data_IF_164698711091
#
_entry.id   IF_164698711091
#
_cell.length_a   1.000
_cell.length_b   1.000
_cell.length_c   1.000
_cell.angle_alpha   90.00
_cell.angle_beta   90.00
_cell.angle_gamma   90.00
#
_symmetry.space_group_name_H-M   'P 1'
#
loop_
_entity.id
_entity.type
_entity.pdbx_description
1 polymer ?
#
# COMPACT_ATOMS: atom_id res chain seq x y z
N UNK A 1 -11.45 8.59 20.20
CA UNK A 1 -11.21 9.94 19.94
C UNK A 1 -10.52 10.06 18.99
N UNK A 2 -11.17 11.24 18.08
CA UNK A 2 -9.86 11.45 16.84
C UNK A 2 -8.48 11.83 16.90
N UNK A 3 -7.80 11.78 15.86
CA UNK A 3 -6.31 12.32 15.54
C UNK A 3 -6.01 13.58 16.50
N UNK A 4 -7.42 14.22 15.91
CA UNK A 4 -7.17 15.98 16.63
C UNK A 4 -7.40 16.23 18.13
N UNK A 5 -8.15 15.57 18.48
CA UNK A 5 -8.82 15.44 20.04
C UNK A 5 -7.49 14.95 21.28
N UNK A 6 -7.21 13.73 20.34
CA UNK A 6 -5.51 13.19 20.84
C UNK A 6 -4.78 14.11 21.47
N UNK A 7 -4.78 14.66 20.22
CA UNK A 7 -3.38 15.59 20.01
C UNK A 7 -3.46 16.92 20.61
N UNK A 8 -4.75 17.40 20.40
CA UNK A 8 -4.96 18.82 21.74
C UNK A 8 -4.90 18.05 23.16
N UNK A 9 -6.08 17.01 23.43
CA UNK A 9 -5.48 16.30 25.20
C UNK A 9 -4.39 16.37 25.07
N UNK A 10 -3.15 15.88 24.23
CA UNK A 10 -2.27 15.69 24.26
C UNK A 10 -1.00 17.30 25.11
N UNK A 11 -1.20 18.19 24.18
CA UNK A 11 -0.97 19.29 24.10
C UNK A 11 -1.95 20.08 25.50
N UNK A 12 -2.43 19.93 25.79
CA UNK A 12 -3.32 20.44 27.03
C UNK A 12 -2.56 20.36 28.50
N UNK A 13 -2.72 18.77 28.65
CA UNK A 13 -1.92 17.88 29.90
C UNK A 13 -0.15 18.91 29.80
N UNK A 14 0.62 18.84 28.69
CA UNK A 14 1.87 19.54 28.32
C UNK A 14 1.72 20.74 29.27
N UNK A 15 0.73 21.73 28.78
CA UNK A 15 0.59 22.99 29.20
C UNK A 15 0.22 22.93 30.49
N UNK A 16 -0.63 22.70 30.96
CA UNK A 16 -1.10 22.23 33.04
C UNK A 16 0.20 21.85 33.53
N UNK A 17 0.69 21.04 32.73
CA UNK A 17 1.77 20.98 33.44
C UNK A 17 3.61 21.26 33.38
N UNK A 18 3.58 22.88 32.75
CA UNK A 18 4.38 23.81 32.55
C UNK A 18 5.40 22.88 31.87
N UNK A 19 5.04 21.76 30.86
CA UNK A 19 6.16 21.35 30.02
C UNK A 19 6.15 22.13 28.42
N UNK A 20 7.22 22.02 28.02
CA UNK A 20 7.48 22.49 26.45
C UNK A 20 6.53 21.76 25.48
N UNK A 21 5.66 22.13 24.94
CA UNK A 21 5.04 21.27 23.41
C UNK A 21 5.76 20.76 22.27
N UNK A 22 6.91 21.43 22.43
CA UNK A 22 7.43 21.46 21.41
C UNK A 22 9.41 22.23 21.08
N UNK A 23 9.88 21.42 21.49
CA UNK A 23 11.50 21.85 21.45
C UNK A 23 12.03 22.93 21.35
N UNK A 24 12.47 23.71 20.85
CA UNK A 24 13.82 23.85 20.51
C UNK A 24 14.47 24.06 19.16
N UNK A 25 14.57 22.29 19.54
CA UNK A 25 15.13 21.83 18.66
C UNK A 25 14.90 20.17 18.50
N UNK A 26 14.78 19.71 16.73
CA UNK A 26 14.83 17.96 17.36
C UNK A 26 16.06 17.99 16.62
N UNK A 27 16.70 16.47 17.27
CA UNK A 27 18.03 15.83 17.13
C UNK A 27 19.06 16.76 16.64
N UNK A 28 19.33 18.21 17.48
CA UNK A 28 19.88 18.83 17.34
C UNK A 28 19.69 20.36 16.15
N UNK A 29 19.06 19.52 15.63
CA UNK A 29 18.41 20.79 14.14
C UNK A 29 17.02 21.93 14.58
N UNK A 30 17.41 22.80 15.02
CA UNK A 30 16.52 24.13 14.78
C UNK A 30 15.63 24.50 13.55
N UNK A 31 14.80 25.00 13.88
CA UNK A 31 13.85 25.81 12.87
C UNK A 31 14.76 26.36 11.69
N UNK A 32 15.74 27.72 12.40
CA UNK A 32 16.49 28.59 11.86
C UNK A 32 17.23 28.21 10.59
N UNK A 33 18.12 26.76 11.31
CA UNK A 33 19.18 25.36 10.40
C UNK A 33 18.15 25.44 9.11
N UNK A 34 16.80 25.17 9.59
CA UNK A 34 15.50 24.47 8.31
C UNK A 34 16.05 25.50 7.33
N UNK A 35 15.52 27.11 7.94
CA UNK A 35 15.26 27.89 7.16
C UNK A 35 16.21 28.58 6.35
N UNK A 36 17.63 28.29 6.88
CA UNK A 36 19.10 28.60 6.03
C UNK A 36 18.82 27.71 4.71
N UNK A 37 18.71 26.07 5.07
CA UNK A 37 19.08 25.14 3.99
C UNK A 37 17.92 25.41 3.03
N UNK A 38 16.63 25.60 3.26
CA UNK A 38 15.55 25.69 2.71
C UNK A 38 15.50 26.79 1.56
N UNK A 39 16.01 27.98 2.06
CA UNK A 39 16.55 29.43 1.49
C UNK A 39 17.85 28.66 0.20
N UNK A 40 18.74 28.22 0.21
CA UNK A 40 19.64 27.70 -0.76
C UNK A 40 18.75 26.87 -1.88
N UNK A 41 17.75 26.04 -1.59
CA UNK A 41 17.61 25.08 -2.04
C UNK A 41 15.96 26.07 -2.86
N UNK A 42 15.35 27.33 -2.85
CA UNK A 42 14.22 27.81 -3.06
C UNK A 42 13.34 27.16 -3.27
N UNK A 43 13.30 26.65 -1.95
CA UNK A 43 12.13 26.02 -0.95
C UNK A 43 11.40 26.61 0.77
N UNK A 44 11.44 27.81 0.49
CA UNK A 44 11.75 28.05 2.17
C UNK A 44 10.37 28.79 2.51
N UNK A 45 9.14 28.05 2.61
CA UNK A 45 8.22 28.71 3.37
C UNK A 45 7.67 28.21 4.62
N UNK A 46 7.31 29.23 5.79
CA UNK A 46 6.38 28.63 7.10
C UNK A 46 6.12 27.17 6.86
N UNK A 47 5.04 26.65 6.34
CA UNK A 47 4.39 25.73 6.38
C UNK A 47 5.71 24.38 5.85
N UNK A 48 6.35 24.87 5.10
CA UNK A 48 7.70 23.89 4.87
C UNK A 48 8.97 23.38 5.97
N UNK A 49 9.03 24.61 6.47
CA UNK A 49 10.30 24.46 7.10
C UNK A 49 9.45 24.02 8.87
N UNK A 50 8.16 24.29 9.04
CA UNK A 50 7.36 23.72 10.06
C UNK A 50 6.93 21.80 9.56
N UNK A 51 7.09 21.59 8.61
CA UNK A 51 6.92 20.26 8.28
C UNK A 51 8.20 19.49 8.52
N UNK A 52 9.21 19.83 7.85
CA UNK A 52 10.84 19.57 7.68
C UNK A 52 10.88 19.08 9.37
N UNK A 53 10.60 20.39 9.91
CA UNK A 53 10.51 20.24 11.75
C UNK A 53 9.88 19.32 12.52
N UNK A 54 8.93 19.08 12.08
CA UNK A 54 7.61 18.46 12.50
C UNK A 54 8.23 16.28 11.98
N UNK A 55 8.86 16.02 10.80
CA UNK A 55 9.77 14.71 10.64
C UNK A 55 10.75 14.91 10.80
N UNK A 56 11.57 15.48 11.95
CA UNK A 56 12.55 15.55 13.14
C UNK A 56 12.08 14.76 14.37
N UNK A 57 10.52 14.69 14.43
CA UNK A 57 10.26 14.50 16.21
C UNK A 57 10.35 13.15 16.28
N UNK A 58 11.28 12.76 17.76
CA UNK A 58 11.62 11.45 17.91
C UNK A 58 10.62 11.02 18.63
N UNK A 59 9.24 11.31 18.82
CA UNK A 59 8.25 10.26 19.33
C UNK A 59 7.53 9.89 19.21
N UNK A 60 6.60 8.39 20.12
CA UNK A 60 5.89 7.94 19.53
C UNK A 60 5.46 7.64 18.34
N UNK A 61 5.71 7.13 17.04
CA UNK A 61 4.31 7.07 16.21
C UNK A 61 3.05 7.66 16.42
N UNK A 62 1.93 8.39 15.33
CA UNK A 62 0.69 8.54 15.91
C UNK A 62 0.22 7.55 14.93
N UNK A 63 0.04 6.49 14.27
CA UNK A 63 -0.19 5.14 13.62
C UNK A 63 -0.97 4.53 14.61
N UNK A 64 -0.80 3.17 14.93
CA UNK A 64 -1.42 1.99 15.59
C UNK A 64 -0.49 1.83 16.83
N UNK A 65 -1.35 0.96 18.09
CA UNK A 65 -0.43 0.62 19.32
C UNK A 65 0.32 0.14 19.35
N UNK A 66 -0.06 -0.94 18.14
CA UNK A 66 0.78 -1.85 17.32
C UNK A 66 2.53 -1.27 17.04
N UNK A 67 2.23 -0.20 16.29
CA UNK A 67 3.61 0.80 15.40
C UNK A 67 4.20 1.37 17.09
N UNK A 68 3.63 1.61 17.82
CA UNK A 68 4.41 2.37 19.50
C UNK A 68 4.95 1.37 19.71
N UNK A 69 4.31 -0.12 20.12
CA UNK A 69 5.24 -1.23 20.19
C UNK A 69 6.26 -1.46 19.68
N UNK A 70 6.07 -1.59 18.13
CA UNK A 70 7.68 -1.85 17.36
C UNK A 70 8.46 -0.81 17.87
N UNK A 71 8.20 0.17 18.15
CA UNK A 71 9.56 1.59 18.81
C UNK A 71 9.19 2.61 17.61
N UNK A 72 8.27 2.36 16.48
CA UNK A 72 8.35 3.27 15.55
C UNK A 72 8.42 4.76 16.03
N UNK A 73 9.13 5.77 15.59
CA UNK A 73 9.27 7.01 15.91
C UNK A 73 8.24 8.05 14.81
N UNK A 74 7.83 9.30 15.05
CA UNK A 74 7.15 9.97 14.33
C UNK A 74 8.19 10.57 13.24
N UNK A 75 9.11 10.73 13.57
CA UNK A 75 10.42 10.46 12.36
C UNK A 75 10.52 9.51 11.07
N UNK A 76 10.53 8.47 11.62
CA UNK A 76 10.46 7.14 10.69
C UNK A 76 9.66 7.52 9.11
N UNK A 77 8.54 8.03 10.01
CA UNK A 77 7.43 7.94 8.94
C UNK A 77 6.10 8.78 9.42
N UNK A 78 5.71 9.80 8.71
CA UNK A 78 4.38 10.48 9.26
C UNK A 78 3.79 10.94 8.12
N UNK A 79 2.25 10.38 8.11
CA UNK A 79 1.02 10.69 6.98
C UNK A 79 0.67 12.36 6.99
N UNK A 80 0.07 12.56 6.16
CA UNK A 80 -0.46 14.23 5.84
C UNK A 80 -0.71 14.57 7.26
N UNK A 81 -1.78 13.98 7.54
CA UNK A 81 -2.80 14.05 8.73
C UNK A 81 -1.77 14.13 9.95
N UNK A 82 -0.81 13.40 10.34
CA UNK A 82 -0.33 13.73 11.37
C UNK A 82 1.27 14.62 11.51
N UNK A 83 1.25 14.94 10.26
CA UNK A 83 2.35 16.22 10.13
C UNK A 83 1.60 17.36 10.15
N UNK A 84 -0.15 17.51 9.89
CA UNK A 84 -0.70 18.78 9.57
C UNK A 84 -1.18 18.85 11.18
N UNK A 85 -1.03 17.56 11.61
CA UNK A 85 -1.47 17.52 13.17
C UNK A 85 -0.48 18.26 14.39
N UNK A 86 0.88 17.89 14.00
CA UNK A 86 1.93 18.38 14.57
C UNK A 86 2.18 19.88 13.90
N UNK A 87 2.07 20.49 12.83
CA UNK A 87 1.97 21.44 12.91
C UNK A 87 0.86 22.36 13.44
N UNK A 88 -0.12 22.19 13.10
CA UNK A 88 -1.23 23.14 13.26
C UNK A 88 -1.43 23.21 14.80
N UNK A 89 -1.45 21.96 15.34
CA UNK A 89 -1.94 21.96 16.79
C UNK A 89 -0.47 21.85 17.76
N UNK A 90 0.74 21.16 17.51
CA UNK A 90 1.60 21.10 18.39
C UNK A 90 2.73 22.62 18.05
N UNK A 91 2.65 22.89 17.02
CA UNK A 91 4.12 23.95 17.09
C UNK A 91 2.98 25.44 16.86
N UNK A 92 1.65 25.19 16.06
CA UNK A 92 0.99 26.99 16.16
C UNK A 92 -0.07 26.83 17.17
N UNK A 93 -0.37 26.40 18.00
CA UNK A 93 -1.41 26.55 19.22
C UNK A 93 -3.18 26.23 18.56
N UNK A 94 -3.27 26.15 17.29
CA UNK A 94 -4.50 26.23 16.89
C UNK A 94 -5.21 24.55 17.62
N UNK A 95 -6.67 24.24 17.15
CA UNK A 95 -7.62 23.65 17.33
C UNK A 95 -8.12 22.65 16.04
N UNK A 96 -6.84 22.46 14.93
CA UNK A 96 -7.32 21.65 13.92
C UNK A 96 -5.76 22.18 13.28
N UNK A 97 -6.07 20.60 12.58
CA UNK A 97 -4.57 20.07 11.49
C UNK A 97 -4.85 21.06 10.74
N UNK A 98 -3.28 21.10 9.79
CA UNK A 98 -3.46 21.83 8.45
C UNK A 98 -4.38 21.32 7.42
N UNK A 99 -4.73 21.87 6.38
CA UNK A 99 -6.12 21.43 5.30
C UNK A 99 -4.95 20.16 4.74
N UNK A 100 -5.43 18.84 4.27
CA UNK A 100 -5.26 17.92 3.85
C UNK A 100 -4.91 18.38 2.15
N UNK A 101 -5.55 19.17 1.56
CA UNK A 101 -5.65 19.66 0.36
C UNK A 101 -3.98 20.61 0.18
N UNK A 102 -4.05 21.36 1.16
CA UNK A 102 -2.75 22.42 1.81
C UNK A 102 -1.58 21.22 0.63
N UNK A 103 -1.72 20.08 1.56
CA UNK A 103 -0.20 19.31 1.24
C UNK A 103 0.50 19.95 -0.52
N UNK A 104 -0.46 19.96 -1.04
CA UNK A 104 0.69 20.38 -2.15
C UNK A 104 1.39 21.34 -2.29
N UNK A 105 1.75 22.24 -0.94
CA UNK A 105 2.10 23.55 -0.82
C UNK A 105 3.18 23.01 -0.09
N UNK A 106 3.47 22.30 0.62
CA UNK A 106 3.67 22.22 2.00
C UNK A 106 4.99 20.76 2.18
N UNK A 107 4.33 19.79 1.29
CA UNK A 107 5.27 18.48 1.44
C UNK A 107 5.33 18.28 -0.33
N UNK A 108 4.72 18.59 -1.38
CA UNK A 108 5.20 18.68 -2.37
C UNK A 108 6.33 18.86 -3.29
N UNK A 109 6.32 20.25 -3.05
CA UNK A 109 7.89 20.74 -3.66
C UNK A 109 9.22 20.46 -2.64
N UNK A 110 8.73 19.44 -1.18
CA UNK A 110 10.09 18.72 -1.10
C UNK A 110 10.25 17.56 -1.27
N UNK A 111 9.56 16.94 -1.87
CA UNK A 111 9.35 15.53 -2.31
C UNK A 111 9.83 15.54 -3.73
N UNK A 112 9.38 16.65 -4.70
CA UNK A 112 9.82 16.92 -5.87
C UNK A 112 11.40 16.94 -6.15
N UNK A 113 11.48 17.45 -5.01
CA UNK A 113 13.66 17.38 -5.09
C UNK A 113 14.02 16.63 -4.22
N UNK A 114 13.26 15.34 -3.72
CA UNK A 114 13.90 14.13 -3.57
C UNK A 114 14.48 14.65 -1.70
N UNK A 115 13.64 15.96 -1.04
CA UNK A 115 14.14 16.31 0.49
C UNK A 115 13.37 15.56 0.96
N UNK A 116 12.34 14.81 0.64
CA UNK A 116 11.35 13.93 1.31
C UNK A 116 11.02 12.56 0.62
N UNK A 117 10.84 11.78 1.28
CA UNK A 117 10.93 10.16 0.77
C UNK A 117 9.43 9.97 1.03
N UNK A 118 8.74 9.38 0.00
CA UNK A 118 7.64 8.79 -0.05
C UNK A 118 7.50 7.34 1.06
N UNK A 119 7.03 7.25 1.85
CA UNK A 119 7.05 5.62 2.31
C UNK A 119 5.48 5.15 2.99
N UNK A 120 5.76 3.66 3.09
CA UNK A 120 4.11 3.13 3.73
C UNK A 120 4.54 2.80 5.06
N UNK A 121 3.56 2.47 6.15
CA UNK A 121 3.88 1.27 6.86
C UNK A 121 3.36 0.40 6.64
N UNK A 122 4.07 -0.58 6.44
CA UNK A 122 3.34 -1.86 6.53
C UNK A 122 2.74 -2.51 7.64
N UNK A 123 1.60 -3.13 7.84
CA UNK A 123 0.96 -3.34 9.18
C UNK A 123 1.02 -4.74 9.51
N UNK A 124 1.62 -5.60 9.03
CA UNK A 124 2.66 -6.94 9.05
C UNK A 124 3.66 -6.74 9.49
N UNK A 125 4.95 -6.31 8.79
CA UNK A 125 6.18 -6.30 9.41
C UNK A 125 6.49 -4.95 10.56
N UNK A 126 5.86 -4.13 10.60
CA UNK A 126 5.54 -2.38 11.62
C UNK A 126 7.14 -2.19 10.67
N UNK A 127 7.24 -2.07 9.28
CA UNK A 127 8.48 -1.65 8.79
C UNK A 127 7.92 -0.45 7.88
N UNK A 128 8.42 0.52 7.41
CA UNK A 128 8.09 1.51 6.12
C UNK A 128 8.80 1.02 4.81
N UNK A 129 8.02 0.52 4.38
CA UNK A 129 8.47 0.52 2.76
C UNK A 129 8.53 1.80 1.41
N UNK A 130 9.56 1.48 0.85
CA UNK A 130 9.55 2.69 -0.46
C UNK A 130 7.81 2.90 -0.73
N UNK A 131 7.53 3.94 -1.50
CA UNK A 131 6.59 4.77 -2.16
C UNK A 131 5.50 4.57 -1.41
N UNK A 132 4.03 4.91 -2.16
CA UNK A 132 2.96 4.62 -1.68
C UNK A 132 2.16 3.66 -2.63
N UNK A 133 2.76 2.41 -2.70
CA UNK A 133 2.36 1.64 -3.31
C UNK A 133 0.67 1.26 -3.64
N UNK A 134 0.10 1.77 -2.08
CA UNK A 134 -1.11 1.22 -2.18
C UNK A 134 -1.87 3.07 -2.34
N UNK A 135 -2.73 3.09 -3.28
CA UNK A 135 -3.25 4.53 -3.37
C UNK A 135 -4.31 4.69 -2.37
N UNK A 136 -4.21 6.05 -2.25
CA UNK A 136 -4.87 6.38 -0.48
C UNK A 136 -4.99 5.98 0.66
N UNK A 137 -4.15 4.57 0.66
CA UNK A 137 -4.04 4.30 1.98
C UNK A 137 -3.71 5.32 3.05
N UNK A 138 -4.07 5.17 4.37
CA UNK A 138 -4.05 5.72 5.61
C UNK A 138 -2.39 5.64 6.19
N UNK A 139 -2.29 4.72 6.01
CA UNK A 139 -0.92 4.27 6.07
C UNK A 139 0.53 4.79 5.20
N UNK A 140 0.29 5.39 4.11
CA UNK A 140 0.82 6.46 3.84
C UNK A 140 1.84 7.41 4.54
N UNK A 141 2.78 7.61 4.20
CA UNK A 141 3.47 8.68 4.96
C UNK A 141 4.29 8.90 4.24
N UNK A 142 5.23 10.11 5.06
CA UNK A 142 6.72 10.97 4.35
C UNK A 142 8.00 10.83 5.67
N UNK A 143 9.04 10.60 5.19
CA UNK A 143 10.25 10.87 6.18
C UNK A 143 10.95 12.09 5.35
N UNK A 144 11.96 12.27 6.20
CA UNK A 144 13.33 13.61 5.62
C UNK A 144 13.94 12.31 4.67
N UNK A 145 14.32 12.38 3.58
CA UNK A 145 15.84 11.72 3.07
C UNK A 145 17.16 11.41 3.69
N UNK A 146 18.08 10.84 3.94
CA UNK A 146 18.70 10.69 4.94
C UNK A 146 20.38 11.65 4.03
N UNK A 147 20.07 11.92 2.97
CA UNK A 147 21.36 12.87 2.33
C UNK A 147 20.68 14.20 2.56
N UNK A 148 19.26 14.61 2.42
CA UNK A 148 18.84 16.01 3.26
C UNK A 148 19.07 15.95 5.25
N UNK A 149 19.02 15.18 5.44
CA UNK A 149 18.97 14.97 7.10
C UNK A 149 20.80 15.30 7.63
N UNK A 150 21.33 14.90 6.64
CA UNK A 150 23.01 15.04 6.77
C UNK A 150 23.65 16.39 6.58
N UNK A 151 22.53 16.94 5.39
CA UNK A 151 22.65 18.36 4.94
C UNK A 151 22.32 19.30 6.54
N UNK A 152 21.09 18.78 6.54
CA UNK A 152 20.32 19.35 8.13
C UNK A 152 21.52 19.34 9.71
N UNK A 153 22.02 18.26 9.71
CA UNK A 153 22.70 17.99 10.53
C UNK A 153 24.49 18.54 10.80
N UNK A 154 24.67 18.87 9.31
CA UNK A 154 26.31 19.32 9.09
C UNK A 154 26.44 20.50 9.82
N UNK A 155 27.58 20.43 10.26
CA UNK A 155 28.21 21.91 11.02
C UNK A 155 27.93 23.47 10.11
N UNK A 156 27.96 24.34 10.80
CA UNK A 156 27.98 26.07 9.71
C UNK A 156 29.23 26.09 9.02
N UNK A 157 29.50 26.18 7.88
CA UNK A 157 30.11 26.45 7.01
C UNK A 157 30.27 25.31 6.34
N UNK A 158 29.63 24.27 6.43
CA UNK A 158 30.46 23.00 5.48
C UNK A 158 28.78 22.28 4.62
N UNK A 159 27.47 22.73 5.62
CA UNK A 159 26.63 22.50 5.02
C UNK A 159 25.81 23.31 3.53
N UNK A 160 26.24 24.57 3.77
CA UNK A 160 26.04 25.67 2.61
C UNK A 160 26.73 24.74 0.95
N UNK A 161 27.89 24.16 1.17
CA UNK A 161 28.47 23.48 0.69
C UNK A 161 27.62 22.39 -0.21
N UNK A 162 27.31 21.74 0.80
CA UNK A 162 26.70 20.49 0.75
C UNK A 162 25.27 20.59 -0.19
N UNK A 163 24.47 21.82 0.34
CA UNK A 163 23.16 22.19 -0.22
C UNK A 163 23.03 22.53 -1.30
N UNK A 164 24.45 22.95 -2.06
CA UNK A 164 24.40 23.83 -3.40
C UNK A 164 24.39 22.19 -4.21
N UNK A 165 25.89 21.25 -4.05
CA UNK A 165 26.10 20.06 -4.57
C UNK A 165 24.46 19.52 -4.49
N UNK A 166 23.84 19.02 -3.73
CA UNK A 166 22.78 17.88 -3.48
C UNK A 166 21.38 18.84 -4.57
N UNK A 167 21.77 20.02 -4.68
CA UNK A 167 20.43 20.75 -5.23
C UNK A 167 20.52 20.73 -7.09
N UNK A 168 22.45 20.87 -7.43
CA UNK A 168 22.46 20.48 -9.21
C UNK A 168 21.36 19.71 -9.61
N UNK A 169 21.35 19.88 -11.05
CA UNK A 169 20.32 19.40 -11.29
C UNK A 169 20.85 17.55 -12.08
N UNK A 170 21.96 17.65 -12.04
CA UNK A 170 22.70 16.18 -12.83
C UNK A 170 21.97 15.09 -10.71
N UNK A 171 22.76 15.82 -9.64
CA UNK A 171 22.19 15.04 -8.51
C UNK A 171 20.93 15.09 -8.71
N UNK A 172 20.12 16.18 -8.47
CA UNK A 172 18.18 15.80 -8.63
C UNK A 172 18.09 14.34 -9.70
N UNK A 173 18.26 14.68 -10.55
CA UNK A 173 17.74 13.71 -11.78
C UNK A 173 18.47 12.23 -11.55
N UNK A 174 19.54 11.97 -10.94
CA UNK A 174 20.27 10.77 -10.59
C UNK A 174 19.52 10.06 -9.39
N UNK A 175 18.98 11.22 -8.06
CA UNK A 175 18.17 10.96 -6.79
C UNK A 175 16.82 10.42 -7.35
N UNK A 176 15.84 10.82 -8.12
CA UNK A 176 14.90 10.87 -8.59
C UNK A 176 14.99 9.44 -9.31
N UNK A 177 15.94 8.92 -10.23
CA UNK A 177 15.84 8.10 -11.01
C UNK A 177 15.78 6.89 -10.29
N UNK A 178 16.87 6.89 -9.05
CA UNK A 178 17.33 5.63 -7.67
C UNK A 178 15.90 5.55 -7.22
N UNK A 179 15.00 6.60 -6.42
CA UNK A 179 14.07 6.64 -5.84
C UNK A 179 12.62 5.82 -6.60
N UNK A 180 12.84 6.40 -7.92
CA UNK A 180 11.71 5.81 -8.83
C UNK A 180 12.18 4.02 -8.84
N UNK A 181 12.99 4.16 -8.61
CA UNK A 181 13.78 2.17 -9.19
C UNK A 181 13.48 1.94 -7.93
N UNK A 182 13.76 2.26 -6.78
CA UNK A 182 13.25 1.54 -5.62
C UNK A 182 11.65 1.62 -5.28
N UNK A 183 10.70 2.11 -5.60
CA UNK A 183 9.98 2.53 -5.46
C UNK A 183 8.99 1.63 -5.85
N UNK A 184 9.33 1.77 -7.55
CA UNK A 184 9.01 0.16 -8.34
C UNK A 184 9.35 -1.46 -7.90
N UNK A 185 10.39 -1.40 -7.57
CA UNK A 185 10.58 -2.34 -6.71
C UNK A 185 9.93 -2.83 -5.73
N UNK A 186 9.58 -1.43 -4.45
CA UNK A 186 8.70 -1.91 -3.42
C UNK A 186 7.40 -1.94 -3.89
N UNK A 187 6.88 -1.27 -4.96
CA UNK A 187 5.27 -1.64 -5.80
C UNK A 187 5.43 -3.22 -5.66
N UNK A 188 6.25 -3.68 -6.54
CA UNK A 188 6.58 -5.60 -7.12
C UNK A 188 6.33 -6.29 -5.58
N UNK A 189 7.00 -6.31 -4.84
CA UNK A 189 7.22 -6.35 -3.38
C UNK A 189 6.00 -6.41 -2.34
N UNK A 190 5.33 -5.12 -2.62
CA UNK A 190 3.49 -4.81 -1.86
C UNK A 190 2.58 -5.53 -2.85
N UNK A 191 2.76 -6.70 -3.68
CA UNK A 191 1.27 -7.33 -4.06
C UNK A 191 0.76 -7.51 -3.26
N UNK A 192 -0.36 -7.20 -3.01
CA UNK A 192 -1.50 -6.80 -2.01
C UNK A 192 -1.55 -8.39 -1.39
N UNK A 193 -2.17 -8.69 -0.15
CA UNK A 193 -2.99 -10.00 0.40
C UNK A 193 -3.82 -10.95 -1.18
N UNK A 194 -4.52 -9.65 -1.92
CA UNK A 194 -5.64 -11.09 -3.06
C UNK A 194 -4.48 -10.87 -3.88
N UNK A 195 -3.70 -10.54 -4.62
CA UNK A 195 -2.45 -10.83 -5.48
C UNK A 195 -1.88 -11.91 -4.88
N UNK A 196 -1.26 -11.74 -4.08
CA UNK A 196 -0.63 -12.53 -3.48
C UNK A 196 -1.42 -14.05 -3.19
N UNK A 197 -2.15 -14.13 -3.18
CA UNK A 197 -3.26 -15.39 -2.80
C UNK A 197 -3.57 -15.82 -4.02
N UNK A 198 -3.45 -15.09 -5.15
CA UNK A 198 -4.20 -15.24 -6.38
C UNK A 198 -2.76 -16.35 -6.96
N UNK A 199 -1.24 -15.67 -6.92
CA UNK A 199 0.22 -15.88 -7.13
C UNK A 199 0.18 -17.54 -6.68
N UNK A 200 -0.21 -17.67 -5.17
CA UNK A 200 -0.15 -18.57 -4.03
C UNK A 200 -1.20 -20.26 -4.92
N UNK A 201 -2.41 -19.43 -5.35
CA UNK A 201 -3.06 -20.59 -6.16
C UNK A 201 -2.51 -20.64 -7.43
N UNK A 202 -1.87 -20.21 -8.17
CA UNK A 202 -1.34 -20.03 -9.57
C UNK A 202 -0.05 -21.04 -9.51
N UNK A 203 0.67 -20.81 -8.41
CA UNK A 203 2.34 -21.59 -7.90
C UNK A 203 1.82 -23.16 -7.37
N UNK A 204 0.90 -23.33 -5.80
CA UNK A 204 0.65 -24.17 -5.41
C UNK A 204 -0.82 -25.05 -5.53
N UNK A 205 -2.03 -24.45 -5.40
CA UNK A 205 -2.72 -25.35 -5.98
C UNK A 205 -3.23 -25.16 -7.06
N UNK A 206 -2.83 -24.48 -8.23
CA UNK A 206 -3.32 -25.25 -9.65
C UNK A 206 -1.99 -26.71 -9.98
N UNK A 207 -0.60 -27.13 -9.64
CA UNK A 207 -0.04 -27.96 -10.13
C UNK A 207 -0.11 -29.23 -9.20
N UNK A 208 -0.61 -28.59 -7.87
CA UNK A 208 -1.18 -29.77 -7.05
C UNK A 208 -3.02 -30.18 -7.27
N UNK A 209 -3.24 -30.02 -7.30
CA UNK A 209 -4.85 -30.14 -7.74
C UNK A 209 -5.87 -30.22 -9.38
N UNK A 210 -4.99 -29.29 -10.30
CA UNK A 210 -5.66 -29.34 -11.28
C UNK A 210 -4.65 -29.69 -12.20
N UNK A 211 -3.89 -30.65 -12.64
CA UNK A 211 -2.21 -30.55 -12.96
C UNK A 211 -2.27 -30.47 -14.59
N UNK A 212 -3.47 -31.14 -15.25
CA UNK A 212 -4.21 -30.71 -16.77
C UNK A 212 -5.00 -29.60 -17.01
N UNK A 213 -4.83 -28.75 -16.28
CA UNK A 213 -5.60 -27.16 -16.70
C UNK A 213 -4.23 -26.43 -16.84
N UNK A 214 -4.09 -25.51 -17.92
CA UNK A 214 -3.25 -24.45 -18.23
C UNK A 214 -4.10 -23.11 -18.01
N UNK A 215 -3.33 -22.61 -17.14
CA UNK A 215 -3.78 -20.79 -16.80
C UNK A 215 -3.64 -20.11 -18.08
N UNK A 216 -5.19 -19.84 -18.60
CA UNK A 216 -5.07 -19.16 -20.04
C UNK A 216 -5.40 -17.04 -19.27
N UNK A 217 -5.60 -16.90 -17.91
CA UNK A 217 -5.89 -15.61 -17.59
C UNK A 217 -6.26 -15.33 -16.03
N UNK A 218 -5.34 -14.33 -15.95
CA UNK A 218 -5.12 -13.71 -14.10
C UNK A 218 -5.33 -12.29 -14.89
N UNK A 219 -6.34 -11.85 -13.38
CA UNK A 219 -6.40 -10.96 -13.09
C UNK A 219 -6.04 -10.61 -11.69
N UNK A 220 -4.57 -9.76 -12.07
CA UNK A 220 -4.10 -9.59 -10.19
C UNK A 220 -4.30 -8.57 -9.95
N UNK A 221 -5.12 -7.84 -10.04
CA UNK A 221 -5.97 -6.36 -9.43
C UNK A 221 -4.90 -5.05 -9.82
N UNK A 222 -4.23 -5.12 -10.56
CA UNK A 222 -3.57 -3.47 -11.10
C UNK A 222 -4.14 -3.12 -12.24
N UNK A 223 -5.11 -3.42 -12.88
CA UNK A 223 -6.30 -2.60 -13.95
C UNK A 223 -6.31 -3.17 -14.98
N UNK A 224 -7.15 -3.21 -16.04
CA UNK A 224 -7.18 -3.20 -16.84
C UNK A 224 -6.65 -3.56 -18.77
N UNK A 225 -5.49 -4.41 -18.49
CA UNK A 225 -5.24 -4.73 -19.20
C UNK A 225 -4.52 -6.39 -19.73
N UNK A 226 -5.29 -7.35 -19.98
CA UNK A 226 -5.49 -8.43 -20.88
C UNK A 226 -4.18 -8.36 -21.82
N UNK A 227 -2.94 -8.91 -21.28
CA UNK A 227 -1.76 -8.68 -21.75
C UNK A 227 -1.82 -9.94 -23.00
N UNK A 228 -1.22 -9.27 -24.44
CA UNK A 228 -1.05 -10.22 -25.33
C UNK A 228 -1.07 -11.38 -25.73
N UNK A 229 -0.42 -12.14 -24.60
CA UNK A 229 -0.04 -13.68 -24.75
C UNK A 229 -1.17 -14.26 -23.57
N UNK A 230 -2.04 -13.38 -22.87
CA UNK A 230 -3.45 -14.33 -22.73
C UNK A 230 -4.51 -13.65 -23.41
N UNK A 231 -4.63 -12.45 -24.46
CA UNK A 231 -5.37 -12.80 -25.64
C UNK A 231 -5.21 -13.98 -26.39
N UNK A 232 -3.80 -13.95 -26.91
CA UNK A 232 -3.29 -15.69 -27.50
C UNK A 232 -3.97 -16.96 -26.86
N UNK A 233 -4.06 -16.64 -25.75
CA UNK A 233 -4.05 -18.25 -24.77
C UNK A 233 -5.61 -18.46 -24.95
N UNK A 234 -6.03 -16.87 -23.99
CA UNK A 234 -7.81 -17.33 -24.43
C UNK A 234 -8.65 -17.54 -26.49
N UNK A 235 -7.73 -17.23 -26.78
CA UNK A 235 -8.02 -17.33 -28.29
C UNK A 235 -7.94 -18.72 -28.61
N UNK A 236 -6.77 -19.36 -28.43
CA UNK A 236 -6.73 -20.33 -28.95
C UNK A 236 -7.49 -21.39 -27.88
N UNK A 237 -7.62 -21.38 -27.08
CA UNK A 237 -8.88 -21.78 -25.93
C UNK A 237 -10.46 -21.71 -26.41
N UNK A 238 -10.29 -20.62 -27.49
CA UNK A 238 -12.05 -20.38 -28.51
C UNK A 238 -13.12 -19.47 -27.19
N UNK A 239 -12.25 -18.98 -26.76
CA UNK A 239 -12.72 -18.01 -25.70
C UNK A 239 -12.71 -16.82 -26.45
N UNK A 240 -13.84 -16.05 -26.13
CA UNK A 240 -14.25 -14.50 -26.36
C UNK A 240 -15.03 -13.87 -25.24
N UNK A 241 -14.53 -12.75 -24.63
CA UNK A 241 -14.46 -12.04 -23.70
C UNK A 241 -15.51 -10.98 -23.87
N UNK A 242 -16.29 -10.61 -23.49
CA UNK A 242 -17.56 -9.58 -23.95
C UNK A 242 -17.19 -8.49 -22.73
N UNK A 243 -17.54 -6.95 -22.94
CA UNK A 243 -17.89 -6.07 -21.95
C UNK A 243 -18.71 -6.48 -20.46
N UNK A 244 -19.42 -7.11 -20.67
CA UNK A 244 -20.16 -7.46 -19.04
C UNK A 244 -19.63 -8.34 -18.69
N UNK A 245 -18.94 -9.73 -19.30
CA UNK A 245 -18.35 -11.11 -18.61
C UNK A 245 -18.24 -10.11 -17.12
N UNK A 246 -18.21 -11.11 -15.92
CA UNK A 246 -17.81 -11.20 -14.86
C UNK A 246 -16.69 -11.95 -15.07
N UNK A 247 -15.65 -11.85 -15.32
CA UNK A 247 -14.03 -12.36 -15.68
C UNK A 247 -13.78 -12.50 -13.53
N UNK A 248 -13.36 -13.94 -13.69
CA UNK A 248 -12.53 -14.09 -12.21
C UNK A 248 -11.30 -13.86 -12.12
N UNK A 249 -10.85 -13.90 -10.57
CA UNK A 249 -9.54 -14.10 -10.73
C UNK A 249 -8.37 -14.80 -11.76
N UNK A 250 -8.46 -15.70 -11.68
CA UNK A 250 -8.10 -16.94 -12.28
C UNK A 250 -9.25 -17.94 -13.50
N UNK A 251 -8.19 -17.64 -14.68
CA UNK A 251 -9.18 -19.28 -15.88
C UNK A 251 -8.46 -19.76 -15.97
N UNK A 252 -8.60 -21.37 -15.85
CA UNK A 252 -7.98 -22.35 -16.43
C UNK A 252 -8.85 -23.04 -17.22
N UNK A 253 -8.26 -23.51 -18.49
CA UNK A 253 -8.33 -24.32 -19.45
C UNK A 253 -7.80 -25.76 -19.25
N UNK A 254 -8.14 -26.67 -19.78
CA UNK A 254 -8.34 -28.23 -19.85
C UNK A 254 -8.28 -28.79 -21.19
N UNK A 255 -7.38 -28.90 -22.58
CA UNK A 255 -7.45 -29.22 -23.34
C UNK A 255 -8.21 -30.78 -24.01
N UNK A 256 -7.88 -31.42 -22.93
CA UNK A 256 -8.31 -32.61 -23.33
C UNK A 256 -10.02 -33.02 -23.13
N UNK A 257 -10.43 -32.33 -22.31
CA UNK A 257 -11.99 -32.13 -21.81
C UNK A 257 -12.34 -31.34 -22.57
N UNK A 258 -11.77 -30.22 -22.87
CA UNK A 258 -12.43 -28.78 -23.09
C UNK A 258 -13.12 -28.29 -22.17
N UNK A 259 -12.95 -28.33 -20.88
CA UNK A 259 -13.19 -28.04 -19.57
C UNK A 259 -12.73 -26.70 -19.11
N UNK A 260 -13.32 -25.77 -18.62
CA UNK A 260 -13.02 -24.47 -17.41
C UNK A 260 -12.69 -24.57 -15.77
N UNK A 261 -11.78 -24.20 -15.32
CA UNK A 261 -11.65 -23.80 -13.97
C UNK A 261 -11.66 -22.26 -13.66
N UNK A 262 -12.17 -22.25 -12.61
CA UNK A 262 -12.45 -20.86 -12.32
C UNK A 262 -11.83 -20.89 -11.06
N UNK A 263 -10.70 -19.86 -10.33
CA UNK A 263 -10.26 -19.42 -9.19
C UNK A 263 -10.75 -18.16 -8.84
N UNK A 264 -11.19 -17.98 -7.41
CA UNK A 264 -11.74 -16.57 -6.98
C UNK A 264 -10.70 -16.40 -5.67
N UNK A 265 -9.77 -15.79 -5.56
CA UNK A 265 -9.12 -14.93 -4.47
C UNK A 265 -9.52 -14.10 -3.20
N UNK A 266 -10.55 -15.17 -2.55
CA UNK A 266 -11.40 -14.41 -1.63
C UNK A 266 -10.54 -13.22 -0.73
N UNK A 267 -10.30 -12.15 -0.28
CA UNK A 267 -9.50 -11.21 0.58
C UNK A 267 -10.77 -10.35 1.12
N UNK A 268 -11.10 -9.86 0.59
CA UNK A 268 -12.27 -8.25 0.89
C UNK A 268 -13.44 -8.71 -0.35
N UNK A 269 -13.44 -9.19 -1.50
CA UNK A 269 -14.40 -9.12 -2.17
C UNK A 269 -15.13 -10.84 -2.98
N UNK A 270 -16.09 -10.80 -3.09
CA UNK A 270 -16.94 -11.61 -3.15
C UNK A 270 -16.74 -12.97 -3.23
N UNK A 271 -17.10 -14.17 -2.99
CA UNK A 271 -16.59 -15.83 -2.84
C UNK A 271 -17.33 -16.10 -4.61
N UNK A 272 -17.20 -17.47 -4.90
CA UNK A 272 -17.67 -18.18 -5.80
C UNK A 272 -19.22 -18.50 -5.64
N UNK A 273 -20.24 -17.51 -5.46
CA UNK A 273 -21.61 -17.51 -5.20
C UNK A 273 -22.52 -18.06 -6.15
N UNK A 274 -23.79 -18.23 -5.83
CA UNK A 274 -24.57 -18.99 -6.88
C UNK A 274 -24.74 -17.85 -8.31
N UNK A 275 -24.53 -16.33 -8.41
CA UNK A 275 -24.81 -15.33 -9.67
C UNK A 275 -22.94 -15.61 -10.11
N UNK A 276 -22.09 -15.43 -9.60
CA UNK A 276 -20.86 -16.29 -10.01
C UNK A 276 -20.83 -16.92 -10.87
N UNK A 277 -21.04 -18.88 -10.26
CA UNK A 277 -21.52 -20.00 -11.20
C UNK A 277 -22.46 -19.69 -12.12
N UNK A 278 -23.31 -19.13 -12.14
CA UNK A 278 -24.41 -18.91 -13.31
C UNK A 278 -23.76 -18.42 -14.39
N UNK A 279 -23.07 -17.43 -13.78
CA UNK A 279 -22.70 -16.35 -14.87
C UNK A 279 -21.43 -17.14 -15.69
N UNK A 280 -20.30 -17.90 -14.78
CA UNK A 280 -19.42 -18.53 -15.40
C UNK A 280 -20.45 -19.77 -16.15
N UNK A 281 -21.10 -20.46 -15.49
CA UNK A 281 -21.56 -21.55 -16.28
C UNK A 281 -22.30 -21.13 -17.72
N UNK A 282 -22.80 -19.94 -17.56
CA UNK A 282 -23.50 -19.61 -19.00
C UNK A 282 -22.03 -18.76 -20.18
N UNK A 283 -21.34 -18.31 -19.31
CA UNK A 283 -20.31 -17.95 -20.32
C UNK A 283 -19.52 -19.21 -20.61
N UNK A 284 -18.54 -20.23 -20.22
CA UNK A 284 -18.26 -21.78 -20.90
C UNK A 284 -19.20 -22.08 -21.61
N UNK A 285 -20.81 -22.22 -21.55
CA UNK A 285 -21.89 -22.62 -22.42
C UNK A 285 -21.59 -21.72 -23.84
N UNK A 286 -21.77 -20.43 -23.26
CA UNK A 286 -21.24 -19.60 -25.22
C UNK A 286 -20.61 -19.58 -25.55
N UNK A 287 -19.17 -20.20 -25.28
CA UNK A 287 -18.27 -19.92 -25.69
C UNK A 287 -18.16 -21.87 -26.12
N UNK A 288 -18.92 -22.85 -25.64
CA UNK A 288 -18.97 -24.26 -26.20
C UNK A 288 -18.09 -25.43 -25.47
N UNK A 289 -17.75 -24.75 -24.35
CA UNK A 289 -17.26 -25.21 -23.23
C UNK A 289 -17.93 -26.61 -22.59
N UNK A 290 -17.29 -27.82 -22.63
CA UNK A 290 -18.00 -29.03 -21.79
C UNK A 290 -18.36 -28.95 -20.53
N UNK A 291 -17.54 -28.26 -19.81
CA UNK A 291 -17.88 -27.75 -18.39
C UNK A 291 -17.13 -26.55 -17.77
N UNK A 292 -17.41 -26.23 -16.44
CA UNK A 292 -16.76 -25.62 -15.65
C UNK A 292 -16.64 -25.68 -14.22
N UNK A 293 -15.89 -25.90 -13.29
CA UNK A 293 -15.36 -25.79 -12.20
C UNK A 293 -15.05 -24.87 -11.60
N UNK A 294 -15.13 -24.99 -9.72
CA UNK A 294 -14.96 -23.50 -9.67
C UNK A 294 -14.32 -23.86 -8.17
N UNK A 295 -12.87 -22.83 -7.54
CA UNK A 295 -12.35 -23.42 -6.57
C UNK A 295 -12.55 -21.44 -5.72
N UNK A 296 -13.37 -21.59 -4.72
CA UNK A 296 -12.47 -20.12 -3.57
C UNK A 296 -11.63 -20.09 -3.00
N UNK A 297 -10.45 -19.68 -2.78
CA UNK A 297 -9.19 -19.42 -1.68
C UNK A 297 -9.66 -18.65 -1.04
N UNK A 298 -8.67 -19.21 0.44
CA UNK A 298 -8.65 -18.03 1.35
C UNK A 298 -6.82 -18.25 2.09
N UNK A 299 -6.92 -16.86 2.80
CA UNK A 299 -5.49 -17.16 3.17
C UNK A 299 -5.14 -17.61 4.49
N UNK A 300 -6.31 -17.91 5.12
CA UNK A 300 -6.21 -18.84 6.64
C UNK A 300 -8.00 -19.43 7.02
N UNK A 301 -8.09 -20.56 8.06
CA UNK A 301 -9.12 -20.84 8.30
C UNK A 301 -10.00 -20.03 9.10
N UNK A 302 -9.03 -18.89 9.57
CA UNK A 302 -9.94 -17.66 9.96
C UNK A 302 -10.53 -17.02 8.99
N UNK A 303 -10.05 -16.70 8.33
CA UNK A 303 -10.83 -15.97 7.43
C UNK A 303 -12.44 -16.28 6.25
N UNK A 304 -12.50 -17.65 6.29
CA UNK A 304 -13.23 -18.50 5.85
C UNK A 304 -14.31 -18.29 6.58
N UNK A 305 -13.82 -18.41 8.15
CA UNK A 305 -14.76 -18.46 9.07
C UNK A 305 -16.11 -17.26 9.45
N UNK A 306 -14.79 -16.08 9.52
CA UNK A 306 -15.29 -14.63 9.26
C UNK A 306 -16.48 -14.46 8.10
N UNK A 307 -15.89 -14.80 6.99
CA UNK A 307 -17.02 -14.49 5.96
C UNK A 307 -18.26 -15.61 5.81
N UNK A 308 -17.99 -16.78 6.32
CA UNK A 308 -19.08 -17.46 6.19
C UNK A 308 -19.95 -17.47 7.67
N UNK A 309 -19.40 -17.14 8.47
CA UNK A 309 -20.42 -16.29 9.82
C UNK A 309 -21.61 -15.38 8.62
N UNK A 310 -20.65 -13.91 7.77
CA UNK A 310 -21.11 -13.11 7.72
C UNK A 310 -22.57 -13.34 6.19
N UNK A 311 -21.77 -14.17 5.32
CA UNK A 311 -22.49 -14.64 3.80
C UNK A 311 -23.39 -16.09 3.79
N UNK A 312 -22.76 -16.93 4.12
CA UNK A 312 -23.34 -18.08 3.70
C UNK A 312 -23.75 -18.49 2.92
N UNK A 313 -22.49 -18.44 1.76
CA UNK A 313 -22.86 -18.16 0.61
C UNK A 313 -22.22 -18.72 -0.47
N UNK A 314 -21.04 -19.52 -0.27
CA UNK A 314 -20.71 -20.40 -0.42
C UNK A 314 -21.38 -21.62 -1.59
N UNK A 315 -21.34 -21.60 -3.10
CA UNK A 315 -22.68 -22.30 -3.57
C UNK A 315 -22.03 -23.91 -3.35
N UNK A 316 -22.34 -24.76 -3.45
CA UNK A 316 -22.35 -26.12 -3.48
C UNK A 316 -22.31 -26.91 -4.91
N UNK A 317 -21.20 -27.54 -5.17
CA UNK A 317 -20.28 -28.19 -5.85
C UNK A 317 -19.24 -27.68 -5.98
N UNK A 318 -18.69 -26.67 -5.42
CA UNK A 318 -17.45 -26.13 -5.75
C UNK A 318 -16.25 -26.16 -4.82
N UNK A 319 -14.90 -26.22 -5.13
CA UNK A 319 -13.99 -26.39 -3.85
C UNK A 319 -13.64 -25.34 -3.05
N UNK A 320 -13.34 -25.51 -2.09
CA UNK A 320 -12.34 -24.53 -1.27
C UNK A 320 -11.36 -24.69 -1.05
N UNK A 321 -9.90 -24.07 -1.15
CA UNK A 321 -8.56 -24.16 -0.87
C UNK A 321 -7.98 -22.90 0.21
N UNK A 322 -7.39 -23.72 1.17
CA UNK A 322 -7.01 -22.59 2.03
C UNK A 322 -5.18 -22.75 2.43
N UNK A 323 -4.99 -21.44 1.79
CA UNK A 323 -3.10 -21.15 1.60
C UNK A 323 -2.73 -21.71 3.16
N UNK A 324 -3.33 -21.45 4.25
CA UNK A 324 -3.09 -21.67 5.46
C UNK A 324 -2.71 -23.35 5.61
N UNK A 325 -3.58 -24.18 5.09
CA UNK A 325 -2.86 -25.44 5.13
C UNK A 325 -3.08 -25.86 3.75
N UNK A 326 -2.17 -25.72 2.38
CA UNK A 326 -2.17 -26.01 1.08
C UNK A 326 -2.18 -27.71 0.24
N UNK A 327 -1.90 -28.08 1.05
CA UNK A 327 -2.41 -29.68 0.97
C UNK A 327 -3.46 -30.48 0.70
N UNK A 328 -4.73 -29.65 1.34
CA UNK A 328 -6.01 -29.89 1.42
C UNK A 328 -7.03 -29.21 0.89
N UNK A 329 -7.49 -29.81 -0.20
CA UNK A 329 -8.66 -29.11 -1.24
C UNK A 329 -9.95 -29.78 -0.47
N UNK A 330 -10.70 -28.85 -0.34
CA UNK A 330 -12.19 -29.08 0.66
C UNK A 330 -13.23 -29.22 -0.47
N UNK A 331 -14.19 -30.18 -1.16
CA UNK A 331 -15.41 -29.98 -1.92
C UNK A 331 -16.93 -29.60 -0.61
N UNK A 332 -17.59 -28.81 -1.57
CA UNK A 332 -19.05 -28.15 -0.45
C UNK A 332 -20.05 -29.03 -1.32
N UNK A 333 -20.52 -30.47 -0.39
CA UNK A 333 -21.73 -31.12 -0.66
C UNK A 333 -22.53 -30.54 -0.75
N UNK A 334 -23.44 -30.73 -1.77
CA UNK A 334 -25.10 -30.46 -1.56
C UNK A 334 -26.08 -30.71 -0.31
#
# INVERSE_FOLDING_TARGET
>A
MSLVDRIIEYRNNLLKEGMEVVPVCYQGISKEKIKSVLNIIDRSTNDMIDAVFALLDERPTWFSKKAIKAGIKFCDGASTAHIGAHIGILQRGGYTKLDREGRDYWLKPLWEIGSLEKVMLDSNTMTFIPGHPIAKSPLCAYKISQAFKDILSAPDGVWESLAKEWVSEENKRQRLNFQAEVIKKAKEAVHSPHSQLIADSCQYYVPMFLKDYEIIFIDDGDGDRITEEQRRKLRTAGLTIQLNDSMPDVLLWNKKTDSLWVIEAVTSDGEVDIHKVNSMKAFSKRNGKSDVGFTTTYQTWKKIAERQHKYKNIAHGTYIWIQEDPSKNLYVAD
#
